data_IF_524145029319
#
_entry.id   IF_524145029319
#
_cell.length_a   1.000
_cell.length_b   1.000
_cell.length_c   1.000
_cell.angle_alpha   90.00
_cell.angle_beta   90.00
_cell.angle_gamma   90.00
#
_symmetry.space_group_name_H-M   'P 1'
#
loop_
_entity.id
_entity.type
_entity.pdbx_description
1 polymer ?
#
# COMPACT_ATOMS: atom_id res chain seq x y z
N UNK A 1 -4.12 -18.29 -10.24
CA UNK A 1 -2.84 -17.33 -9.89
C UNK A 1 -3.46 -16.29 -9.16
N UNK A 2 -2.91 -16.12 -7.78
CA UNK A 2 -3.69 -14.73 -7.12
C UNK A 2 -2.87 -13.60 -8.00
N UNK A 3 -3.23 -12.35 -7.77
CA UNK A 3 -2.49 -11.20 -8.57
C UNK A 3 -2.73 -9.68 -7.07
N UNK A 4 -1.28 -8.94 -6.90
CA UNK A 4 -1.24 -8.15 -5.91
C UNK A 4 -1.76 -6.92 -6.73
N UNK A 5 -1.95 -5.97 -6.67
CA UNK A 5 -2.12 -4.77 -7.26
C UNK A 5 -1.14 -3.81 -6.21
N UNK A 6 -0.27 -2.66 -6.18
CA UNK A 6 0.84 -1.86 -5.26
C UNK A 6 0.18 -1.09 -5.46
N UNK A 7 -0.66 0.09 -5.27
CA UNK A 7 -1.03 1.10 -5.42
C UNK A 7 -0.89 2.11 -4.79
N UNK A 8 -0.70 3.40 -5.50
CA UNK A 8 0.20 4.83 -5.22
C UNK A 8 -1.06 5.42 -4.70
N UNK A 9 -1.78 5.85 -4.23
CA UNK A 9 -2.89 6.90 -3.49
C UNK A 9 -2.92 8.78 -3.64
N UNK A 10 -1.32 8.79 -3.37
CA UNK A 10 -1.71 10.03 -3.69
C UNK A 10 -0.78 10.52 -2.22
N UNK A 11 -1.17 12.25 -1.96
CA UNK A 11 -0.55 12.71 -1.12
C UNK A 11 -2.04 13.27 0.31
N UNK A 12 -2.85 12.32 0.07
CA UNK A 12 -3.96 12.75 0.93
C UNK A 12 -5.37 13.01 0.48
N UNK A 13 -5.08 14.33 -0.37
CA UNK A 13 -6.47 14.69 -1.11
C UNK A 13 -6.44 13.82 -2.45
N UNK A 14 -8.03 13.52 -2.44
CA UNK A 14 -8.42 12.59 -3.35
C UNK A 14 -8.55 12.98 -4.57
N UNK A 15 -7.89 14.00 -5.35
CA UNK A 15 -7.88 14.65 -6.75
C UNK A 15 -6.67 14.19 -6.57
N UNK A 16 -5.72 14.04 -6.46
CA UNK A 16 -4.33 13.58 -6.12
C UNK A 16 -3.77 11.95 -7.23
N UNK A 17 -4.97 11.26 -6.69
CA UNK A 17 -5.22 9.99 -7.02
C UNK A 17 -5.03 9.98 -9.00
N UNK A 18 -4.44 8.94 -9.51
CA UNK A 18 -4.35 9.00 -10.76
C UNK A 18 -5.38 8.38 -11.66
N UNK A 19 -5.26 8.50 -12.69
CA UNK A 19 -6.44 7.77 -13.87
C UNK A 19 -6.42 6.18 -13.66
N UNK A 20 -5.14 5.52 -13.48
CA UNK A 20 -4.61 4.31 -13.52
C UNK A 20 -4.62 3.82 -12.43
N UNK A 21 -4.51 4.70 -11.10
CA UNK A 21 -5.08 3.97 -9.80
C UNK A 21 -6.19 3.81 -10.02
N UNK A 22 -7.33 4.70 -10.22
CA UNK A 22 -9.06 4.49 -10.23
C UNK A 22 -8.87 3.22 -11.11
N UNK A 23 -8.33 3.21 -12.21
CA UNK A 23 -8.74 2.07 -12.85
C UNK A 23 -8.36 0.80 -11.84
N UNK A 24 -7.21 0.73 -11.60
CA UNK A 24 -6.75 -0.57 -11.00
C UNK A 24 -7.85 -0.48 -9.26
N UNK A 25 -7.95 0.30 -8.97
CA UNK A 25 -8.98 0.42 -7.38
C UNK A 25 -10.58 -0.58 -8.36
N UNK A 26 -10.96 -0.44 -9.79
CA UNK A 26 -12.13 -0.94 -9.82
C UNK A 26 -11.64 -2.63 -9.94
N UNK A 27 -10.45 -2.42 -10.13
CA UNK A 27 -10.12 -4.38 -10.68
C UNK A 27 -9.55 -5.20 -9.16
N UNK A 28 -10.12 -4.50 -7.85
CA UNK A 28 -9.84 -5.34 -6.73
C UNK A 28 -10.82 -6.26 -6.37
N UNK A 29 -10.39 -7.44 -5.95
CA UNK A 29 -11.64 -7.98 -5.10
C UNK A 29 -11.51 -8.16 -3.84
N UNK A 30 -10.02 -7.73 -2.76
CA UNK A 30 -10.26 -7.66 -1.64
C UNK A 30 -8.49 -6.64 -1.05
N UNK A 31 -9.34 -5.08 -0.72
CA UNK A 31 -8.43 -4.38 0.22
C UNK A 31 -8.09 -5.03 1.20
N UNK A 32 -6.86 -5.07 1.52
CA UNK A 32 -6.13 -5.40 2.90
C UNK A 32 -5.72 -3.83 3.62
N UNK A 33 -6.06 -3.33 4.48
CA UNK A 33 -6.17 -1.84 5.36
C UNK A 33 -5.34 -2.11 6.32
N UNK A 34 -4.10 -2.05 6.30
CA UNK A 34 -3.42 -1.92 7.31
C UNK A 34 -3.24 -0.70 8.17
N UNK A 35 -3.38 -1.12 9.70
CA UNK A 35 -3.52 -0.29 10.82
C UNK A 35 -2.47 -0.09 10.81
N UNK A 36 -2.04 1.05 11.37
CA UNK A 36 -0.42 1.56 11.97
C UNK A 36 -0.63 1.94 13.79
N UNK A 37 -1.87 1.66 14.28
CA UNK A 37 -2.42 1.86 15.75
C UNK A 37 -3.62 3.21 15.28
N UNK A 38 -3.96 3.36 16.92
CA UNK A 38 -4.74 4.73 17.20
C UNK A 38 -4.87 5.81 16.95
N UNK A 39 -3.35 6.11 16.98
CA UNK A 39 -3.33 7.48 16.18
C UNK A 39 -3.39 7.60 14.83
N UNK A 40 -2.98 6.63 14.08
CA UNK A 40 -3.32 6.90 12.66
C UNK A 40 -4.99 6.60 11.95
N UNK A 41 -5.82 6.66 13.37
CA UNK A 41 -7.44 6.18 11.95
C UNK A 41 -7.68 6.72 11.08
N UNK A 42 -7.08 8.64 11.08
CA UNK A 42 -7.61 9.03 10.28
C UNK A 42 -7.28 8.47 8.93
N UNK A 43 -6.20 8.08 8.53
CA UNK A 43 -5.48 7.56 7.58
C UNK A 43 -5.94 6.57 7.08
N UNK A 44 -6.78 5.64 7.80
CA UNK A 44 -7.73 4.70 7.10
C UNK A 44 -8.63 5.50 6.56
N UNK A 45 -9.55 6.28 7.03
CA UNK A 45 -10.95 7.07 6.92
C UNK A 45 -10.54 7.76 5.64
N UNK A 46 -9.35 8.14 5.12
CA UNK A 46 -8.58 8.77 4.15
C UNK A 46 -8.90 7.83 2.98
N UNK A 47 -7.90 7.04 3.20
CA UNK A 47 -8.36 5.60 2.20
C UNK A 47 -9.32 4.75 1.72
N UNK A 48 -10.37 4.96 3.04
CA UNK A 48 -11.92 4.73 2.71
C UNK A 48 -12.74 5.56 2.23
N UNK A 49 -12.52 6.61 2.01
CA UNK A 49 -12.83 7.70 1.20
C UNK A 49 -12.27 8.01 -0.53
N UNK A 50 -11.12 7.69 -0.57
CA UNK A 50 -10.49 7.26 -1.82
C UNK A 50 -11.42 6.09 -2.43
N UNK A 51 -11.54 4.88 -1.90
CA UNK A 51 -11.96 4.15 -1.93
C UNK A 51 -13.82 4.53 -2.89
N UNK A 52 -14.43 4.72 -1.69
CA UNK A 52 -15.70 5.13 -1.74
C UNK A 52 -15.86 5.76 -3.12
N UNK A 53 -14.75 6.90 -3.46
CA UNK A 53 -15.01 7.74 -4.19
C UNK A 53 -14.65 7.39 -5.75
N UNK A 54 -14.23 6.43 -6.13
CA UNK A 54 -13.97 5.57 -7.26
C UNK A 54 -14.11 4.20 -7.48
N UNK A 55 -14.85 3.56 -6.51
CA UNK A 55 -15.26 2.70 -7.02
C UNK A 55 -16.46 2.33 -7.28
N UNK A 56 -16.76 1.81 -8.36
CA UNK A 56 -18.26 1.62 -8.75
C UNK A 56 -18.85 0.76 -8.29
N UNK A 57 -18.29 -0.43 -8.12
CA UNK A 57 -19.02 -1.70 -7.70
C UNK A 57 -19.20 -2.49 -6.39
N UNK A 58 -19.95 -2.99 -5.69
CA UNK A 58 -19.91 -3.33 -4.73
C UNK A 58 -19.11 -4.66 -4.06
N UNK A 59 -18.83 -5.58 -5.25
CA UNK A 59 -18.46 -7.34 -4.99
C UNK A 59 -16.57 -7.43 -4.65
N UNK A 60 -16.31 -5.83 -3.78
CA UNK A 60 -15.05 -5.70 -2.91
C UNK A 60 -15.43 -5.76 -1.66
N UNK A 61 -14.36 -6.16 -1.26
CA UNK A 61 -14.28 -6.53 0.33
C UNK A 61 -12.74 -5.52 1.13
N UNK A 62 -12.81 -5.45 2.14
CA UNK A 62 -11.90 -5.23 2.72
C UNK A 62 -11.45 -6.10 4.07
N UNK A 63 -10.29 -6.13 4.38
CA UNK A 63 -9.53 -6.76 5.34
C UNK A 63 -8.62 -6.12 5.99
N UNK A 64 -9.30 -5.96 7.34
CA UNK A 64 -8.27 -4.83 8.30
C UNK A 64 -7.24 -5.57 9.54
N UNK A 65 -5.97 -5.10 9.08
CA UNK A 65 -4.99 -5.52 9.51
C UNK A 65 -4.20 -4.93 10.27
N UNK A 66 -3.66 -5.50 11.34
CA UNK A 66 -2.72 -4.29 12.19
C UNK A 66 -1.16 -4.48 11.89
N UNK A 67 -0.62 -3.42 11.37
CA UNK A 67 0.40 -3.83 11.14
C UNK A 67 1.38 -3.82 12.39
N UNK A 68 2.54 -4.81 11.99
CA UNK A 68 4.07 -4.26 13.52
C UNK A 68 4.67 -3.51 13.28
N UNK A 69 4.67 -2.32 14.57
CA UNK A 69 4.79 -0.93 15.31
C UNK A 69 6.47 -1.35 15.53
N UNK A 70 6.97 0.11 15.07
CA UNK A 70 8.26 0.17 15.46
C UNK A 70 8.11 0.57 16.89
N UNK A 71 9.58 -0.29 17.95
CA UNK A 71 9.73 0.09 19.06
C UNK A 71 10.99 0.86 19.26
N UNK A 72 10.16 2.12 19.34
CA UNK A 72 11.59 2.79 20.32
C UNK A 72 12.17 2.62 21.32
N UNK A 73 13.76 2.43 21.20
CA UNK A 73 14.72 2.36 22.42
C UNK A 73 15.63 0.99 22.53
N UNK A 74 15.32 0.48 20.68
CA UNK A 74 16.52 -0.76 20.67
C UNK A 74 17.62 0.15 20.18
N UNK A 75 18.38 -0.19 21.11
CA UNK A 75 20.18 -0.35 20.76
C UNK A 75 20.62 -0.08 18.98
N UNK A 76 19.63 -0.80 18.33
CA UNK A 76 20.33 -0.99 17.03
C UNK A 76 19.12 -0.66 15.79
N UNK A 77 19.02 0.51 15.46
CA UNK A 77 18.32 0.90 14.30
C UNK A 77 18.07 -0.07 13.17
N UNK A 78 19.00 -0.73 12.65
CA UNK A 78 19.26 -1.31 11.16
C UNK A 78 18.70 -2.98 11.50
N UNK A 79 18.96 -3.48 12.91
CA UNK A 79 18.14 -4.78 13.23
C UNK A 79 16.67 -4.51 13.29
N UNK A 80 16.28 -3.90 14.13
CA UNK A 80 14.92 -3.42 14.38
C UNK A 80 14.34 -2.77 13.23
N UNK A 81 14.51 -2.21 12.18
CA UNK A 81 14.30 -2.40 10.72
C UNK A 81 14.10 -3.49 9.97
N UNK A 82 15.00 -3.86 10.26
CA UNK A 82 14.94 -5.66 9.38
C UNK A 82 13.92 -6.46 9.91
N UNK A 83 13.92 -6.63 11.55
CA UNK A 83 12.62 -7.23 12.38
C UNK A 83 11.61 -6.49 11.61
N UNK A 84 11.23 -5.16 11.91
CA UNK A 84 10.05 -4.76 11.52
C UNK A 84 9.34 -5.32 9.74
N UNK A 85 10.29 -5.57 9.10
CA UNK A 85 10.05 -6.39 7.94
C UNK A 85 9.90 -7.07 7.73
N UNK A 86 10.75 -7.96 8.67
CA UNK A 86 10.43 -9.93 8.50
C UNK A 86 8.73 -9.76 8.87
N UNK A 87 8.73 -9.24 10.45
CA UNK A 87 7.38 -9.04 10.51
C UNK A 87 6.05 -9.05 9.43
N UNK A 88 6.41 -7.63 8.78
CA UNK A 88 5.27 -7.46 7.65
C UNK A 88 5.50 -8.28 6.89
N UNK A 89 6.61 -9.11 6.48
CA UNK A 89 6.78 -10.10 5.31
C UNK A 89 5.29 -11.10 5.81
N UNK A 90 5.45 -11.74 6.95
CA UNK A 90 4.80 -12.73 7.53
C UNK A 90 3.68 -12.33 7.27
N UNK A 91 3.06 -11.51 7.88
CA UNK A 91 1.76 -10.51 8.14
C UNK A 91 1.40 -11.10 6.42
N UNK A 92 1.83 -10.34 6.10
CA UNK A 92 1.45 -10.10 4.34
C UNK A 92 1.42 -11.57 3.70
N UNK A 93 2.06 -12.05 3.81
CA UNK A 93 2.11 -13.36 3.27
C UNK A 93 1.06 -14.39 3.89
N UNK A 94 0.82 -14.44 5.59
CA UNK A 94 -0.73 -14.95 5.84
C UNK A 94 -1.91 -13.98 5.49
N UNK A 95 -1.39 -12.96 5.13
CA UNK A 95 -3.46 -12.56 4.71
C UNK A 95 -3.38 -12.67 2.79
N UNK A 96 -2.17 -13.05 2.50
CA UNK A 96 -2.64 -13.32 0.81
C UNK A 96 -2.67 -14.91 1.03
N UNK A 97 -2.23 -15.64 1.72
CA UNK A 97 -2.84 -16.83 1.97
C UNK A 97 -3.88 -17.19 2.25
N UNK A 98 -4.62 -16.64 3.58
CA UNK A 98 -5.59 -16.89 4.04
C UNK A 98 -7.18 -15.98 3.64
N UNK A 99 -6.75 -14.62 2.66
CA UNK A 99 -7.89 -14.43 3.14
C UNK A 99 -8.17 -13.46 1.82
N UNK A 100 -6.91 -14.05 0.39
CA UNK A 100 -7.56 -14.58 -0.84
C UNK A 100 -7.57 -16.00 -1.27
N UNK A 101 -8.52 -15.82 -2.25
CA UNK A 101 -8.77 -17.18 -3.27
C UNK A 101 -8.33 -17.07 -4.54
N UNK A 102 -8.44 -17.95 -5.02
CA UNK A 102 -7.13 -18.39 -6.15
C UNK A 102 -7.73 -17.47 -7.27
N UNK A 103 -7.35 -16.76 -8.16
CA UNK A 103 -7.95 -15.70 -9.08
C UNK A 103 -8.33 -14.87 -9.04
N UNK A 104 -8.34 -14.62 -7.60
CA UNK A 104 -8.50 -13.43 -6.51
C UNK A 104 -7.21 -12.11 -7.22
N UNK A 105 -7.86 -10.93 -6.94
CA UNK A 105 -6.93 -9.79 -7.23
C UNK A 105 -6.96 -8.60 -5.64
N UNK A 106 -6.22 -8.80 -5.19
CA UNK A 106 -6.12 -8.13 -3.86
C UNK A 106 -4.74 -6.76 -4.21
N UNK A 107 -5.04 -5.78 -3.18
CA UNK A 107 -4.50 -4.72 -3.01
C UNK A 107 -3.84 -4.38 -1.71
N UNK A 108 -2.69 -3.56 -2.01
CA UNK A 108 -2.53 -2.55 -0.63
C UNK A 108 -2.30 -1.69 -1.27
N UNK A 109 -2.76 -0.47 -0.52
CA UNK A 109 -3.27 1.05 -0.81
C UNK A 109 -1.90 2.01 -0.26
N UNK A 110 -0.97 2.52 -1.20
CA UNK A 110 0.01 3.34 -0.50
C UNK A 110 0.13 4.60 -0.38
N UNK A 111 0.14 5.36 0.31
CA UNK A 111 0.08 6.64 0.81
C UNK A 111 1.70 7.70 -0.40
N UNK A 112 1.27 8.46 -1.61
CA UNK A 112 2.13 8.73 -2.35
C UNK A 112 2.42 8.04 -3.31
N UNK A 113 3.83 8.14 -3.39
CA UNK A 113 4.12 6.99 -4.40
C UNK A 113 5.03 5.93 -3.94
N UNK A 114 4.72 3.97 -4.36
CA UNK A 114 4.91 2.85 -3.99
C UNK A 114 7.08 3.09 -4.18
N UNK A 115 7.31 3.51 -4.50
CA UNK A 115 8.73 3.50 -4.97
C UNK A 115 9.59 4.89 -4.16
N UNK A 116 8.92 5.53 -3.17
CA UNK A 116 9.82 6.22 -2.35
C UNK A 116 9.54 6.02 -0.79
N UNK A 117 9.89 5.21 -0.29
CA UNK A 117 9.91 5.34 1.39
C UNK A 117 8.60 4.57 1.87
N UNK A 118 8.98 3.52 0.90
CA UNK A 118 7.94 2.32 1.66
C UNK A 118 8.55 1.05 1.51
N UNK A 119 7.96 -0.04 1.83
CA UNK A 119 8.62 -1.32 1.72
C UNK A 119 7.95 -2.65 0.99
N UNK A 120 6.43 -2.02 0.69
CA UNK A 120 5.81 -2.63 0.26
C UNK A 120 6.34 -3.52 -0.72
N UNK A 121 6.60 -2.88 -2.17
CA UNK A 121 7.17 -3.13 -3.17
C UNK A 121 8.46 -4.08 -2.88
N UNK A 122 9.38 -3.79 -1.83
CA UNK A 122 9.98 -5.15 -1.92
C UNK A 122 9.54 -6.24 -1.13
N UNK A 123 8.57 -6.52 -0.20
CA UNK A 123 7.74 -7.48 0.68
C UNK A 123 7.59 -8.32 -0.17
N UNK A 124 6.64 -7.73 -1.08
CA UNK A 124 5.51 -8.47 -2.36
C UNK A 124 6.21 -9.49 -3.47
N UNK A 125 7.85 -8.44 -3.40
CA UNK A 125 8.61 -9.09 -4.36
C UNK A 125 9.13 -10.61 -3.57
N UNK A 126 9.95 -10.54 -2.61
CA UNK A 126 9.87 -11.31 -1.72
C UNK A 126 9.32 -12.44 -1.54
N UNK A 127 8.12 -12.30 -1.43
CA UNK A 127 6.85 -13.24 -1.60
C UNK A 127 6.48 -14.18 -2.89
N UNK A 128 6.34 -13.49 -3.46
CA UNK A 128 6.48 -13.56 -5.13
C UNK A 128 7.48 -14.29 -5.73
N UNK A 129 8.54 -14.21 -5.37
CA UNK A 129 9.86 -14.61 -5.81
C UNK A 129 10.59 -16.06 -4.54
N UNK A 130 9.62 -16.14 -4.05
CA UNK A 130 9.47 -17.46 -3.14
C UNK A 130 9.86 -18.77 -3.35
N UNK A 131 8.62 -18.77 -4.74
CA UNK A 131 8.01 -19.73 -5.11
C UNK A 131 6.77 -20.77 -4.00
N UNK A 132 6.65 -20.47 -3.03
CA UNK A 132 5.59 -20.72 -2.11
C UNK A 132 4.40 -20.61 -2.42
N UNK A 133 3.71 -19.38 -3.24
CA UNK A 133 2.68 -18.53 -3.73
C UNK A 133 2.78 -18.59 -5.02
N UNK A 134 1.34 -18.96 -6.16
CA UNK A 134 1.48 -18.48 -7.39
C UNK A 134 0.98 -17.33 -7.58
N UNK A 135 1.52 -16.24 -7.48
CA UNK A 135 1.24 -14.63 -6.71
C UNK A 135 2.09 -14.00 -8.30
N UNK A 136 1.25 -13.33 -8.74
CA UNK A 136 1.80 -11.93 -9.52
C UNK A 136 1.77 -10.64 -9.04
N UNK A 137 1.87 -9.42 -9.73
CA UNK A 137 1.99 -8.40 -8.70
C UNK A 137 2.33 -7.15 -9.67
N UNK A 138 1.77 -5.98 -9.58
CA UNK A 138 1.70 -5.04 -10.70
C UNK A 138 1.43 -3.14 -9.34
N UNK A 139 2.82 -2.44 -9.69
CA UNK A 139 3.21 -1.12 -8.87
C UNK A 139 2.25 0.07 -9.41
N UNK A 140 1.24 0.24 -9.35
CA UNK A 140 0.61 1.31 -10.00
C UNK A 140 1.36 2.51 -9.60
N UNK A 141 2.11 3.70 -9.93
CA UNK A 141 2.28 4.96 -9.35
C UNK A 141 1.47 5.79 -8.58
N UNK A 142 1.98 6.73 -7.60
CA UNK A 142 1.28 7.89 -7.53
C UNK A 142 1.67 9.03 -7.35
N UNK A 143 1.48 10.09 -7.36
CA UNK A 143 1.77 11.67 -6.69
C UNK A 143 2.37 11.27 -5.58
N UNK A 144 4.01 11.72 -5.17
CA UNK A 144 4.25 12.01 -3.43
C UNK A 144 3.70 13.28 -3.14
N UNK A 145 4.16 13.35 -1.53
CA UNK A 145 3.91 14.58 -0.92
C UNK A 145 5.16 15.73 -1.42
N UNK A 146 6.36 15.18 -1.51
CA UNK A 146 7.09 15.81 -1.95
C UNK A 146 6.55 16.96 -3.67
N UNK A 147 6.44 15.96 -4.61
CA UNK A 147 5.42 16.30 -5.79
C UNK A 147 4.43 17.79 -5.56
N UNK A 148 3.43 17.30 -4.63
CA UNK A 148 2.87 18.08 -4.35
C UNK A 148 2.63 19.05 -3.61
N UNK A 149 4.14 19.14 -2.44
CA UNK A 149 4.06 20.40 -1.78
C UNK A 149 4.48 21.16 -2.65
N UNK A 150 5.97 21.22 -3.59
CA UNK A 150 6.50 21.63 -5.08
C UNK A 150 5.28 22.21 -5.62
N UNK A 151 4.38 21.87 -6.21
CA UNK A 151 3.66 22.13 -6.88
C UNK A 151 2.54 23.23 -6.19
N UNK A 152 2.51 23.11 -5.10
CA UNK A 152 1.48 24.08 -4.02
C UNK A 152 2.34 25.53 -3.73
N UNK A 153 3.53 25.27 -4.09
CA UNK A 153 3.99 26.48 -3.76
C UNK A 153 4.42 27.17 -5.18
N UNK A 154 4.39 26.58 -6.02
CA UNK A 154 5.01 26.92 -7.15
C UNK A 154 6.77 26.60 -7.65
N UNK A 155 7.09 25.80 -7.06
CA UNK A 155 8.98 25.42 -7.09
C UNK A 155 9.04 24.29 -7.58
N UNK A 156 10.57 24.41 -8.38
CA UNK A 156 10.97 22.95 -8.78
C UNK A 156 11.62 22.48 -7.60
N UNK A 157 11.85 21.23 -8.12
CA UNK A 157 12.75 20.18 -7.01
C UNK A 157 13.96 20.27 -7.56
N UNK A 158 14.36 20.28 -9.25
CA UNK A 158 15.49 20.26 -9.38
C UNK A 158 15.58 21.79 -10.52
N UNK A 159 17.00 22.49 -10.51
CA UNK A 159 17.02 23.32 -11.53
C UNK A 159 17.84 22.89 -12.72
N UNK A 160 17.34 23.14 -13.71
CA UNK A 160 17.62 23.19 -15.03
C UNK A 160 18.09 24.09 -15.82
#
# INVERSE_FOLDING_TARGET
MKKILIIGIGAGDPDYVTMQAVNALNQVDVFFMMDKGPSKTKLIELRKEICRRYIKGDDHRFVDATSPQWTRGTEDYFSTVDDLNRDKQVLFERLIAEEMADGECGAFLVWGDPTLYDSTIRIIEIIASSGRHDLDYEVIPGISSIQALAAKHRTTLNRI
#
